data_IF_654388767651
#
_entry.id   IF_654388767651
#
_cell.length_a   1.000
_cell.length_b   1.000
_cell.length_c   1.000
_cell.angle_alpha   90.00
_cell.angle_beta   90.00
_cell.angle_gamma   90.00
#
_symmetry.space_group_name_H-M   'P 1'
#
loop_
_entity.id
_entity.type
_entity.pdbx_description
1 polymer ?
#
# COMPACT_ATOMS: atom_id res chain seq x y z
N UNK A 1 0.17 -9.84 40.77
CA UNK A 1 -1.35 -8.99 39.54
C UNK A 1 -1.11 -8.95 38.32
N UNK A 2 0.31 -8.87 38.07
CA UNK A 2 1.35 -8.66 36.87
C UNK A 2 0.77 -10.21 35.35
N UNK A 3 0.11 -11.19 36.00
CA UNK A 3 0.32 -12.58 35.39
C UNK A 3 -0.59 -13.07 34.62
N UNK A 4 -1.74 -12.36 35.11
CA UNK A 4 -3.22 -12.78 34.63
C UNK A 4 -3.74 -12.09 33.50
N UNK A 5 -2.98 -11.02 33.25
CA UNK A 5 -3.38 -10.28 31.67
C UNK A 5 -2.66 -10.52 30.53
N UNK A 6 -1.87 -11.57 30.35
CA UNK A 6 -0.95 -12.12 29.59
C UNK A 6 -2.08 -13.50 29.02
N UNK A 7 -3.26 -14.30 29.75
CA UNK A 7 -3.68 -15.10 29.42
C UNK A 7 -4.87 -15.31 28.22
N UNK A 8 -5.35 -13.58 28.41
CA UNK A 8 -6.49 -13.72 27.62
C UNK A 8 -6.35 -13.35 25.80
N UNK A 9 -4.80 -13.14 25.55
CA UNK A 9 -4.75 -12.89 24.23
C UNK A 9 -4.70 -14.09 23.68
N UNK A 10 -5.92 -14.64 23.62
CA UNK A 10 -6.35 -15.98 23.15
C UNK A 10 -6.30 -15.71 21.24
N UNK A 11 -5.18 -16.30 20.74
CA UNK A 11 -5.10 -15.94 19.49
C UNK A 11 -5.79 -17.09 18.75
N UNK A 12 -7.23 -16.49 18.05
CA UNK A 12 -7.86 -18.03 17.72
C UNK A 12 -6.88 -18.86 16.65
N UNK A 13 -6.92 -19.97 16.86
CA UNK A 13 -6.39 -20.82 15.29
C UNK A 13 -7.08 -20.40 14.17
N UNK A 14 -6.45 -20.47 12.98
CA UNK A 14 -6.95 -20.40 12.06
C UNK A 14 -8.12 -20.91 11.57
N UNK A 15 -8.34 -22.19 12.07
CA UNK A 15 -9.41 -23.32 12.16
C UNK A 15 -10.77 -22.62 12.85
N UNK A 16 -10.59 -21.73 13.89
CA UNK A 16 -11.78 -21.00 14.26
C UNK A 16 -12.21 -19.99 13.87
N UNK A 17 -11.67 -19.28 12.71
CA UNK A 17 -12.08 -18.38 12.10
C UNK A 17 -13.38 -18.49 11.42
N UNK A 18 -14.37 -17.54 10.78
CA UNK A 18 -15.77 -18.08 10.38
C UNK A 18 -15.56 -17.84 8.77
N UNK A 19 -16.31 -18.55 7.85
CA UNK A 19 -16.00 -18.25 6.65
C UNK A 19 -15.78 -16.43 5.99
N UNK A 20 -16.62 -15.79 7.19
CA UNK A 20 -16.96 -14.30 6.58
C UNK A 20 -15.60 -13.42 6.94
N UNK A 21 -15.04 -14.06 8.45
CA UNK A 21 -13.46 -13.49 8.57
C UNK A 21 -12.41 -14.05 7.98
N UNK A 22 -12.26 -15.41 6.90
CA UNK A 22 -11.38 -15.81 6.18
C UNK A 22 -11.51 -14.95 5.15
N UNK A 23 -12.39 -14.59 4.36
CA UNK A 23 -12.49 -13.96 3.29
C UNK A 23 -12.11 -11.90 3.64
N UNK A 24 -12.69 -11.53 4.74
CA UNK A 24 -12.09 -10.26 5.30
C UNK A 24 -10.00 -10.70 5.77
N UNK A 25 -9.95 -11.57 5.91
CA UNK A 25 -8.37 -11.42 6.17
C UNK A 25 -7.83 -11.77 4.72
N UNK A 26 -8.41 -12.50 4.03
CA UNK A 26 -7.83 -12.59 2.11
C UNK A 26 -7.63 -11.21 1.62
N UNK A 27 -8.86 -10.29 1.82
CA UNK A 27 -8.97 -9.54 1.22
C UNK A 27 -7.90 -7.99 1.58
N UNK A 28 -7.43 -8.32 2.89
CA UNK A 28 -6.27 -8.04 3.77
C UNK A 28 -4.92 -7.91 3.30
N UNK A 29 -4.88 -9.30 2.79
CA UNK A 29 -4.37 -10.06 2.42
C UNK A 29 -3.54 -9.40 0.64
N UNK A 30 -4.65 -9.45 -0.02
CA UNK A 30 -4.74 -8.59 -1.21
C UNK A 30 -4.13 -7.44 -1.33
N UNK A 31 -4.58 -6.38 -0.58
CA UNK A 31 -4.11 -5.14 -0.54
C UNK A 31 -2.58 -4.98 -0.11
N UNK A 32 -2.04 -5.83 1.09
CA UNK A 32 -0.54 -6.01 1.86
C UNK A 32 0.21 -6.32 0.27
N UNK A 33 -0.38 -6.80 -0.41
CA UNK A 33 0.51 -7.77 -1.35
C UNK A 33 0.33 -7.00 -3.44
N UNK A 34 -0.73 -6.26 -3.08
CA UNK A 34 -1.07 -5.69 -4.08
C UNK A 34 0.33 -4.04 -4.31
N UNK A 35 0.04 -3.58 -2.65
CA UNK A 35 0.86 -2.60 -2.72
C UNK A 35 2.33 -2.84 -2.47
N UNK A 36 2.87 -4.13 -2.09
CA UNK A 36 4.69 -4.71 -2.35
C UNK A 36 4.62 -4.83 -3.51
N UNK A 37 3.60 -5.67 -4.65
CA UNK A 37 3.94 -5.75 -6.25
C UNK A 37 3.93 -4.52 -6.43
N UNK A 38 2.97 -3.58 -6.41
CA UNK A 38 3.20 -2.38 -7.16
C UNK A 38 4.29 -1.81 -7.07
N UNK A 39 5.24 -2.01 -5.94
CA UNK A 39 6.63 -1.16 -5.72
C UNK A 39 7.48 -1.86 -6.26
N UNK A 40 7.44 -3.29 -6.06
CA UNK A 40 8.31 -4.27 -7.09
C UNK A 40 8.69 -3.41 -8.95
N UNK A 41 7.23 -3.11 -9.30
CA UNK A 41 7.00 -3.07 -10.68
C UNK A 41 7.54 -1.93 -10.86
N UNK A 42 7.01 -0.92 -9.47
CA UNK A 42 7.60 0.77 -9.85
C UNK A 42 9.40 0.67 -10.23
N UNK A 43 10.04 0.26 -9.24
CA UNK A 43 11.08 0.02 -8.92
C UNK A 43 12.01 -0.47 -10.29
N UNK A 44 11.56 -2.11 -10.80
CA UNK A 44 11.95 -2.25 -12.27
C UNK A 44 11.47 -0.88 -13.12
N UNK A 45 10.13 -0.68 -13.33
CA UNK A 45 10.35 0.69 -14.19
C UNK A 45 11.14 1.58 -14.23
N UNK A 46 11.83 2.20 -12.76
CA UNK A 46 12.26 3.22 -12.90
C UNK A 46 13.39 2.93 -13.21
N UNK A 47 13.99 1.32 -12.63
CA UNK A 47 15.80 0.58 -13.56
C UNK A 47 15.39 1.00 -14.84
N UNK A 48 14.45 0.33 -15.68
CA UNK A 48 14.13 0.20 -17.32
C UNK A 48 14.56 2.05 -17.35
N UNK A 49 14.09 2.78 -16.72
CA UNK A 49 14.22 4.62 -17.49
C UNK A 49 15.37 5.11 -17.58
N UNK A 50 16.06 4.25 -15.93
CA UNK A 50 17.77 4.95 -16.10
C UNK A 50 18.44 4.14 -16.72
N UNK A 51 18.37 3.40 -17.50
CA UNK A 51 18.96 2.10 -18.38
C UNK A 51 18.79 3.31 -19.61
N UNK A 52 17.47 3.47 -20.04
CA UNK A 52 17.36 4.17 -21.35
C UNK A 52 18.02 5.22 -21.59
N UNK A 53 18.00 6.57 -20.28
CA UNK A 53 18.53 7.28 -20.18
C UNK A 53 19.97 7.58 -20.03
N UNK A 54 20.91 6.36 -19.76
CA UNK A 54 22.12 6.10 -19.96
C UNK A 54 22.80 6.09 -18.41
N UNK A 55 21.84 5.88 -17.64
CA UNK A 55 22.37 6.20 -16.18
C UNK A 55 22.81 5.28 -15.54
N UNK A 56 24.17 5.42 -16.04
CA UNK A 56 25.12 3.51 -15.16
C UNK A 56 25.20 3.72 -13.79
N UNK A 57 24.69 4.33 -13.17
CA UNK A 57 24.92 3.93 -11.22
C UNK A 57 24.32 2.83 -10.86
N UNK A 58 24.88 1.70 -10.86
CA UNK A 58 24.55 0.42 -10.32
C UNK A 58 25.19 0.75 -8.82
N UNK A 59 23.82 1.63 -8.06
CA UNK A 59 24.42 1.46 -6.90
C UNK A 59 23.72 -0.01 -6.52
N UNK A 60 23.97 -0.64 -5.53
CA UNK A 60 22.87 -1.99 -5.11
C UNK A 60 22.06 -1.23 -3.78
N UNK A 61 21.20 -0.55 -4.03
CA UNK A 61 20.72 -0.17 -2.47
C UNK A 61 20.86 -1.28 -1.23
N UNK A 62 21.70 -0.87 -0.47
CA UNK A 62 21.17 -2.00 0.45
C UNK A 62 20.12 -2.32 1.39
N UNK A 63 19.00 -1.20 1.07
CA UNK A 63 17.71 -1.41 1.72
C UNK A 63 16.43 -1.13 0.35
N UNK A 64 15.64 -1.51 0.18
CA UNK A 64 14.69 -1.54 0.18
C UNK A 64 14.00 -0.36 -0.15
N UNK A 65 13.51 0.52 -1.52
CA UNK A 65 13.41 2.06 -1.87
C UNK A 65 11.88 1.89 -0.84
N UNK A 66 11.18 2.59 -0.18
CA UNK A 66 9.93 3.15 0.34
C UNK A 66 9.26 3.91 -1.25
N UNK A 67 7.97 3.36 -1.28
CA UNK A 67 7.13 3.94 -2.30
C UNK A 67 7.14 5.49 -2.32
N UNK A 68 7.13 6.29 -1.51
CA UNK A 68 7.74 7.84 -1.24
C UNK A 68 8.85 8.11 -2.26
N UNK A 69 10.02 7.78 -1.73
CA UNK A 69 11.47 7.48 -2.90
C UNK A 69 11.13 7.00 -4.33
N UNK A 70 10.26 5.98 -4.29
CA UNK A 70 10.23 5.27 -5.49
C UNK A 70 9.22 6.17 -6.50
N UNK A 71 8.30 7.19 -5.97
CA UNK A 71 7.36 7.93 -6.83
C UNK A 71 8.63 9.49 -6.93
N UNK A 72 9.26 9.61 -6.08
CA UNK A 72 10.41 11.15 -6.34
C UNK A 72 11.21 10.77 -7.26
N UNK A 73 11.57 9.92 -7.40
CA UNK A 73 12.37 9.13 -8.83
C UNK A 73 11.84 9.28 -9.69
N UNK A 74 10.71 8.58 -9.80
CA UNK A 74 9.72 8.72 -11.12
C UNK A 74 9.13 9.92 -11.09
N UNK A 75 8.97 10.83 -10.28
CA UNK A 75 8.92 12.26 -10.72
C UNK A 75 9.80 12.59 -11.68
N UNK A 76 11.30 12.43 -10.89
CA UNK A 76 12.38 13.73 -11.41
C UNK A 76 12.67 12.86 -12.73
N UNK A 77 12.46 11.42 -13.19
CA UNK A 77 12.67 11.13 -14.88
C UNK A 77 11.63 11.00 -15.91
N UNK A 78 10.25 11.55 -15.43
CA UNK A 78 9.81 11.45 -16.33
C UNK A 78 9.79 13.41 -16.52
N UNK A 79 10.45 13.83 -15.84
CA UNK A 79 10.74 15.27 -15.55
C UNK A 79 11.57 15.92 -16.70
N UNK A 80 12.89 15.01 -16.57
CA UNK A 80 13.72 15.17 -17.23
C UNK A 80 13.65 14.64 -18.62
N UNK A 81 13.21 13.33 -18.90
CA UNK A 81 12.39 12.94 -20.65
C UNK A 81 11.34 13.73 -21.35
N UNK A 82 10.36 14.64 -20.19
CA UNK A 82 9.07 15.20 -20.89
C UNK A 82 9.62 16.55 -20.68
N UNK A 83 10.32 17.41 -20.80
CA UNK A 83 10.47 18.35 -20.07
C UNK A 83 9.48 20.12 -20.48
N UNK A 84 8.60 19.09 -21.52
CA UNK A 84 7.74 20.20 -22.31
C UNK A 84 6.31 19.09 -21.82
N UNK A 85 6.00 18.49 -21.08
CA UNK A 85 4.75 17.42 -21.04
C UNK A 85 4.42 17.92 -19.54
N UNK A 86 4.17 18.97 -19.31
CA UNK A 86 3.32 19.25 -18.44
C UNK A 86 1.70 18.41 -17.71
N UNK A 87 1.51 17.28 -18.64
CA UNK A 87 0.23 16.44 -18.60
C UNK A 87 0.87 15.61 -17.56
N UNK A 88 1.64 15.01 -17.70
CA UNK A 88 2.76 13.48 -17.38
C UNK A 88 2.86 13.93 -15.84
N UNK A 89 3.52 15.16 -15.33
CA UNK A 89 3.19 15.57 -14.35
C UNK A 89 2.59 15.98 -13.29
N UNK A 90 1.49 16.67 -14.31
CA UNK A 90 -0.41 16.43 -13.44
C UNK A 90 -0.58 15.15 -13.27
N UNK A 91 -0.25 14.25 -14.10
CA UNK A 91 -0.56 12.54 -13.82
C UNK A 91 -0.03 12.20 -12.66
N UNK A 92 1.38 12.35 -12.69
CA UNK A 92 2.33 11.92 -11.51
C UNK A 92 1.34 12.36 -10.27
N UNK A 93 1.08 13.71 -10.12
CA UNK A 93 0.25 14.38 -8.96
C UNK A 93 -0.60 13.79 -8.37
N UNK A 94 -1.42 12.98 -9.34
CA UNK A 94 -2.60 13.12 -9.30
C UNK A 94 -2.13 11.31 -8.61
N UNK A 95 -1.53 10.94 -9.41
CA UNK A 95 -1.11 9.28 -8.59
C UNK A 95 -0.57 9.33 -7.28
N UNK A 96 0.19 10.11 -6.95
CA UNK A 96 0.69 10.40 -5.87
C UNK A 96 -0.25 11.08 -4.38
N UNK A 97 -1.12 11.61 -4.86
CA UNK A 97 -2.20 12.38 -4.39
C UNK A 97 -3.19 10.61 -3.66
N UNK A 98 -3.18 9.73 -4.57
CA UNK A 98 -4.09 8.68 -4.76
C UNK A 98 -3.47 7.65 -3.61
N UNK A 99 -2.30 7.72 -3.99
CA UNK A 99 -1.17 6.19 -3.41
C UNK A 99 -1.00 6.85 -1.72
N UNK A 100 -0.80 8.05 -1.61
CA UNK A 100 -0.72 8.56 -0.03
C UNK A 100 -2.05 8.44 0.82
N UNK A 101 -3.34 8.74 0.30
CA UNK A 101 -4.58 8.31 0.39
C UNK A 101 -4.45 6.48 0.91
N UNK A 102 -4.12 5.65 0.21
CA UNK A 102 -4.50 4.39 0.24
C UNK A 102 -3.37 3.71 0.96
N UNK A 103 -2.45 4.19 1.37
CA UNK A 103 -1.46 4.39 2.06
C UNK A 103 -1.58 4.16 3.36
N UNK A 104 -2.04 5.52 3.76
CA UNK A 104 -2.78 6.11 5.08
C UNK A 104 -3.76 4.66 5.46
N UNK A 105 -4.25 4.63 4.71
CA UNK A 105 -5.69 3.62 5.13
C UNK A 105 -4.85 2.08 5.35
N UNK A 106 -3.83 1.88 4.28
CA UNK A 106 -2.70 0.44 4.46
C UNK A 106 -2.15 0.15 6.06
N UNK A 107 -2.25 1.78 6.30
CA UNK A 107 -1.04 1.80 7.44
C UNK A 107 -1.96 2.00 8.71
N UNK A 108 -2.92 2.17 8.99
CA UNK A 108 -4.16 1.83 9.89
C UNK A 108 -4.77 0.61 9.51
N UNK A 109 -4.52 -0.32 8.79
CA UNK A 109 -4.70 -1.86 8.97
C UNK A 109 -3.78 -2.62 9.71
N UNK A 110 -1.93 -2.23 8.82
CA UNK A 110 -1.31 -2.86 9.71
C UNK A 110 -0.86 -2.46 10.70
N UNK A 111 -0.76 -1.47 11.36
CA UNK A 111 -0.76 -1.05 12.45
C UNK A 111 -1.80 -1.21 13.65
N UNK A 112 -3.04 -1.07 13.28
CA UNK A 112 -3.98 -0.88 14.01
C UNK A 112 -5.07 -1.67 14.06
N UNK A 113 -4.93 -2.78 13.26
CA UNK A 113 -6.28 -3.79 12.86
C UNK A 113 -6.47 -4.16 14.58
N UNK A 114 -7.74 -4.33 15.10
CA UNK A 114 -8.02 -4.43 16.43
C UNK A 114 -8.74 -5.86 16.35
N UNK A 115 -10.10 -5.99 15.67
CA UNK A 115 -10.69 -7.40 15.45
C UNK A 115 -11.72 -7.31 14.06
N UNK A 116 -12.41 -8.58 13.69
CA UNK A 116 -13.46 -8.64 12.77
C UNK A 116 -14.77 -8.19 13.93
N UNK A 117 -15.65 -7.75 12.70
CA UNK A 117 -16.82 -7.48 13.33
C UNK A 117 -17.43 -7.80 11.86
N UNK A 118 -19.27 -8.20 12.36
CA UNK A 118 -20.33 -8.17 11.20
C UNK A 118 -20.04 -7.41 10.37
N UNK A 119 -19.94 -7.33 8.82
CA UNK A 119 -19.71 -6.92 7.87
C UNK A 119 -18.41 -6.12 7.84
N UNK A 120 -17.15 -6.22 8.42
CA UNK A 120 -16.25 -5.42 8.30
C UNK A 120 -15.17 -5.85 9.70
N UNK A 121 -14.16 -4.98 9.80
CA UNK A 121 -13.20 -4.80 10.58
C UNK A 121 -12.98 -3.79 11.99
N UNK A 122 -12.35 -3.51 12.82
CA UNK A 122 -12.25 -2.38 13.44
C UNK A 122 -10.59 -2.26 13.47
N UNK A 123 -10.06 -1.11 13.63
CA UNK A 123 -8.98 -0.63 13.70
C UNK A 123 -8.91 0.42 15.21
N UNK A 124 -7.91 0.56 14.99
CA UNK A 124 -7.05 1.33 16.09
C UNK A 124 -6.59 2.87 15.67
N UNK A 125 -6.63 3.82 16.04
CA UNK A 125 -5.80 4.60 15.01
C UNK A 125 -4.66 5.26 15.83
N UNK A 126 -3.87 6.05 16.03
CA UNK A 126 -2.58 6.48 16.17
C UNK A 126 -2.98 7.47 17.37
N UNK A 127 -4.11 7.55 17.85
CA UNK A 127 -5.18 8.34 18.85
C UNK A 127 -5.49 7.68 19.65
N UNK A 128 -5.52 5.91 19.47
CA UNK A 128 -6.28 5.10 20.50
C UNK A 128 -7.65 5.09 20.16
N UNK A 129 -8.17 5.55 19.02
CA UNK A 129 -9.82 5.69 18.86
C UNK A 129 -9.97 4.30 17.88
N UNK A 130 -10.99 3.63 18.36
CA UNK A 130 -11.54 2.45 17.24
C UNK A 130 -12.89 3.27 16.34
N UNK A 131 -11.85 2.25 15.17
CA UNK A 131 -12.94 2.84 14.18
C UNK A 131 -13.20 1.85 13.01
N UNK A 132 -14.45 1.72 12.66
CA UNK A 132 -15.02 0.50 12.31
C UNK A 132 -15.25 0.52 10.52
N UNK A 133 -14.14 -0.09 10.20
CA UNK A 133 -13.75 -0.21 8.38
C UNK A 133 -15.07 -1.64 8.18
N UNK A 134 -15.80 -1.52 6.73
CA UNK A 134 -16.41 -1.91 6.66
C UNK A 134 -15.89 -3.14 5.46
N UNK A 135 -16.11 -3.78 5.10
CA UNK A 135 -15.72 -4.58 3.49
C UNK A 135 -15.27 -4.01 2.24
N UNK A 136 -17.32 -3.50 2.20
CA UNK A 136 -16.88 -2.42 0.88
C UNK A 136 -16.04 -1.61 0.57
N UNK A 137 -15.53 -0.85 2.11
CA UNK A 137 -14.58 -0.03 1.50
C UNK A 137 -12.97 -0.06 1.76
N UNK A 138 -12.43 -1.44 2.03
CA UNK A 138 -11.74 -2.01 2.03
C UNK A 138 -11.59 -2.82 0.52
N UNK A 139 -12.72 -3.36 -0.38
CA UNK A 139 -12.74 -3.21 -1.57
C UNK A 139 -12.34 -2.25 -2.35
N UNK A 140 -13.34 -1.33 -2.04
CA UNK A 140 -12.85 -0.07 -2.75
C UNK A 140 -11.71 0.19 -3.08
N UNK A 141 -10.94 0.71 -1.86
CA UNK A 141 -9.49 0.69 -1.71
C UNK A 141 -8.50 -0.37 -2.32
N UNK A 142 -8.80 -1.71 -2.71
CA UNK A 142 -8.22 -2.05 -3.11
C UNK A 142 -8.25 -2.00 -5.11
N UNK A 143 -9.40 -1.90 -5.21
CA UNK A 143 -9.75 -1.51 -6.74
C UNK A 143 -9.33 -0.05 -6.62
N UNK A 144 -8.93 0.91 -5.87
CA UNK A 144 -7.90 2.42 -6.35
C UNK A 144 -6.76 1.90 -6.37
N UNK A 145 -6.76 0.84 -5.20
CA UNK A 145 -4.97 0.84 -5.95
C UNK A 145 -5.05 -0.12 -7.23
N UNK A 146 -5.35 -0.62 -7.82
CA UNK A 146 -5.34 -1.32 -9.02
C UNK A 146 -5.63 0.24 -10.09
N UNK A 147 -6.65 0.52 -9.99
CA UNK A 147 -6.58 1.53 -10.92
C UNK A 147 -5.13 2.30 -10.87
N UNK A 148 -4.45 2.90 -9.53
CA UNK A 148 -3.29 3.73 -9.55
C UNK A 148 -2.58 2.75 -10.21
N UNK A 149 -1.95 1.75 -9.96
CA UNK A 149 -0.85 0.38 -10.52
C UNK A 149 -1.14 0.77 -11.96
N UNK A 150 -2.20 0.46 -12.47
CA UNK A 150 -2.43 0.84 -14.14
C UNK A 150 -1.67 2.23 -14.80
N UNK A 151 -2.45 3.15 -14.11
CA UNK A 151 -1.93 4.42 -14.47
C UNK A 151 0.00 4.88 -14.19
N UNK A 152 0.00 4.20 -13.49
CA UNK A 152 1.34 4.81 -12.81
C UNK A 152 2.50 3.52 -14.07
N UNK A 153 2.08 1.98 -14.56
CA UNK A 153 2.71 1.70 -14.87
C UNK A 153 2.51 2.34 -16.63
N UNK A 154 1.65 2.76 -16.93
CA UNK A 154 1.21 3.53 -18.14
C UNK A 154 2.21 4.95 -18.49
N UNK A 155 2.73 5.64 -17.22
CA UNK A 155 3.56 6.93 -17.72
C UNK A 155 4.92 6.79 -18.38
#
# INVERSE_FOLDING_TARGET
>A
VGVQLVSDMNMKAVSDYTPEDAALLCSVGRLVCAWTMLEQSLEAKIGMLRDAMGDVRTVGARTRPSMTKLMTELRTMVSMRDRRNASALTEISGIERDMQRIDRFRGLIIQGFHQPEPGGFTCRDGRNNIQHIGLEQLEGEIEALETVASRLLAV
#
